data_IF_514579909572
#
_entry.id   IF_514579909572
#
_cell.length_a   1.000
_cell.length_b   1.000
_cell.length_c   1.000
_cell.angle_alpha   90.00
_cell.angle_beta   90.00
_cell.angle_gamma   90.00
#
_symmetry.space_group_name_H-M   'P 1'
#
loop_
_entity.id
_entity.type
_entity.pdbx_description
1 polymer ?
#
# COMPACT_ATOMS: atom_id res chain seq x y z
N UNK A 1 -36.62 -20.51 2.75
CA UNK A 1 -35.42 -20.79 1.72
C UNK A 1 -33.83 -21.27 2.77
N UNK A 2 -33.54 -22.24 2.27
CA UNK A 2 -32.30 -22.46 3.45
C UNK A 2 -31.44 -21.35 2.64
N UNK A 3 -30.74 -20.78 4.26
CA UNK A 3 -29.82 -19.87 4.13
C UNK A 3 -28.52 -20.34 3.65
N UNK A 4 -27.82 -19.79 2.75
CA UNK A 4 -26.43 -20.54 1.74
C UNK A 4 -25.60 -20.42 3.09
N UNK A 5 -24.89 -21.83 3.84
CA UNK A 5 -24.01 -22.04 4.91
C UNK A 5 -22.95 -21.60 3.89
N UNK A 6 -21.86 -20.89 4.13
CA UNK A 6 -20.55 -21.18 4.56
C UNK A 6 -19.48 -21.30 5.23
N UNK A 7 -18.13 -22.02 5.22
CA UNK A 7 -17.14 -21.95 6.10
C UNK A 7 -16.98 -21.42 6.06
N UNK A 8 -16.47 -19.88 5.45
CA UNK A 8 -15.62 -18.96 5.76
C UNK A 8 -16.02 -17.45 4.81
N UNK A 9 -16.78 -16.22 5.38
CA UNK A 9 -17.01 -15.32 5.17
C UNK A 9 -16.08 -14.24 5.02
N UNK A 10 -16.02 -13.30 3.73
CA UNK A 10 -14.94 -12.87 3.73
C UNK A 10 -15.63 -11.54 3.47
N UNK A 11 -15.40 -10.10 3.88
CA UNK A 11 -15.71 -9.17 3.94
C UNK A 11 -14.46 -7.90 3.06
N UNK A 12 -14.64 -7.71 1.40
CA UNK A 12 -14.02 -6.74 0.85
C UNK A 12 -12.91 -8.00 0.19
N UNK A 13 -13.31 -7.44 -1.55
CA UNK A 13 -12.59 -7.93 -2.05
C UNK A 13 -10.92 -7.54 -2.74
N UNK A 14 -10.59 -6.78 -2.05
CA UNK A 14 -9.34 -6.38 -2.60
C UNK A 14 -8.11 -7.13 -2.48
N UNK A 15 -6.63 -6.69 -2.23
CA UNK A 15 -5.66 -8.17 -2.62
C UNK A 15 -5.66 -9.28 -1.16
N UNK A 16 -5.78 -8.45 -0.19
CA UNK A 16 -6.03 -9.39 1.33
C UNK A 16 -7.36 -10.73 0.94
N UNK A 17 -8.72 -10.00 0.54
CA UNK A 17 -9.70 -11.03 0.61
C UNK A 17 -9.56 -11.92 -1.12
N UNK A 18 -9.41 -11.00 -1.89
CA UNK A 18 -9.40 -12.19 -2.98
C UNK A 18 -8.54 -13.46 -3.13
N UNK A 19 -7.04 -13.09 -2.09
CA UNK A 19 -5.51 -14.05 -2.40
C UNK A 19 -6.58 -15.27 -1.68
N UNK A 20 -7.28 -15.32 -0.15
CA UNK A 20 -7.29 -15.60 0.93
C UNK A 20 -8.74 -16.62 0.09
N UNK A 21 -9.88 -15.73 -0.35
CA UNK A 21 -10.90 -16.53 -1.17
C UNK A 21 -10.00 -17.51 -1.89
N UNK A 22 -9.42 -17.16 -2.76
CA UNK A 22 -8.50 -18.26 -3.69
C UNK A 22 -7.94 -19.36 -2.96
N UNK A 23 -6.76 -19.14 -1.83
CA UNK A 23 -6.64 -20.55 -1.22
C UNK A 23 -7.50 -20.70 -0.51
N UNK A 24 -8.30 -20.35 0.63
CA UNK A 24 -9.05 -21.26 0.94
C UNK A 24 -10.08 -22.20 0.28
N UNK A 25 -10.49 -21.76 -1.28
CA UNK A 25 -11.32 -22.49 -1.92
C UNK A 25 -11.08 -23.46 -2.58
N UNK A 26 -9.18 -23.12 -3.14
CA UNK A 26 -7.92 -24.13 -3.62
C UNK A 26 -8.31 -24.97 -2.58
N UNK A 27 -7.83 -25.27 -1.31
CA UNK A 27 -8.17 -26.00 0.04
C UNK A 27 -9.71 -26.57 0.29
N UNK A 28 -10.68 -26.80 -0.50
CA UNK A 28 -11.44 -27.25 -0.49
C UNK A 28 -13.05 -26.25 0.33
N UNK A 29 -12.57 -25.60 1.17
CA UNK A 29 -13.54 -24.33 1.84
C UNK A 29 -14.44 -23.68 1.09
N UNK A 30 -15.77 -23.84 1.36
CA UNK A 30 -17.07 -22.69 0.56
C UNK A 30 -16.64 -21.89 1.17
N UNK A 31 -16.29 -21.03 0.09
CA UNK A 31 -15.93 -19.86 0.61
C UNK A 31 -17.29 -18.15 -0.25
N UNK A 32 -17.57 -17.65 0.48
CA UNK A 32 -18.42 -16.60 0.40
C UNK A 32 -17.55 -15.05 0.15
N UNK A 33 -16.86 -14.60 -0.89
CA UNK A 33 -16.31 -13.22 -0.95
C UNK A 33 -16.76 -12.10 -1.36
N UNK A 34 -17.05 -11.06 -0.80
CA UNK A 34 -18.37 -9.58 -0.98
C UNK A 34 -17.11 -8.69 -1.13
N UNK A 35 -17.42 -7.88 -2.25
CA UNK A 35 -16.99 -6.38 -2.73
C UNK A 35 -18.21 -5.89 -2.95
N UNK A 36 -18.28 -4.56 -1.86
CA UNK A 36 -19.38 -3.75 -1.97
C UNK A 36 -19.09 -2.48 -2.96
N UNK A 37 -17.83 -2.73 -3.49
CA UNK A 37 -17.57 -1.59 -4.68
C UNK A 37 -18.53 -1.69 -6.29
N UNK A 38 -18.53 -0.87 -6.99
CA UNK A 38 -19.34 -0.83 -8.10
C UNK A 38 -17.71 -1.22 -8.93
N UNK A 39 -18.16 -1.92 -9.79
CA UNK A 39 -17.48 -2.70 -10.75
C UNK A 39 -16.86 -1.74 -11.37
N UNK A 40 -15.38 -1.59 -11.64
CA UNK A 40 -14.15 -0.89 -12.16
C UNK A 40 -14.42 0.78 -11.33
N UNK A 41 -15.03 1.10 -10.26
CA UNK A 41 -14.31 1.67 -9.47
C UNK A 41 -13.08 2.32 -9.32
N UNK A 42 -12.37 2.94 -9.42
CA UNK A 42 -11.13 3.38 -8.84
C UNK A 42 -10.56 3.02 -7.77
N UNK A 43 -9.94 2.60 -7.17
CA UNK A 43 -9.11 2.31 -5.68
C UNK A 43 -8.07 3.79 -5.77
N UNK A 44 -7.73 4.87 -4.64
CA UNK A 44 -6.96 5.55 -4.73
C UNK A 44 -5.47 4.55 -3.92
N UNK A 45 -5.01 4.75 -4.96
CA UNK A 45 -3.31 3.81 -4.43
C UNK A 45 -2.42 3.99 -5.48
N UNK A 46 -0.83 4.45 -4.90
CA UNK A 46 0.42 4.34 -6.48
C UNK A 46 0.38 3.58 -6.86
N UNK A 47 -0.54 2.16 -6.74
CA UNK A 47 -0.71 0.66 -7.00
C UNK A 47 1.16 0.29 -7.19
N UNK A 48 2.34 0.78 -6.65
CA UNK A 48 3.48 0.22 -6.61
C UNK A 48 3.20 -1.56 -6.09
N UNK A 49 3.98 -2.32 -6.44
CA UNK A 49 4.12 -3.87 -5.75
C UNK A 49 5.71 -4.06 -5.95
N UNK A 50 6.36 -4.12 -4.86
CA UNK A 50 7.45 -4.42 -4.59
C UNK A 50 7.95 -5.70 -5.39
N UNK A 51 9.46 -5.76 -5.57
CA UNK A 51 9.73 -7.35 -6.35
C UNK A 51 10.19 -8.30 -5.13
N UNK A 52 9.64 -8.13 -3.77
CA UNK A 52 9.47 -8.99 -2.42
C UNK A 52 8.42 -9.82 -3.21
N UNK A 53 7.48 -8.82 -3.02
CA UNK A 53 5.98 -9.36 -3.61
C UNK A 53 6.21 -10.46 -4.91
N UNK A 54 6.53 -9.78 -5.51
CA UNK A 54 6.70 -10.72 -7.28
C UNK A 54 7.74 -11.48 -7.18
N UNK A 55 8.42 -12.08 -6.41
CA UNK A 55 9.08 -13.13 -5.91
C UNK A 55 8.69 -13.70 -5.36
N UNK A 56 7.76 -13.45 -4.49
CA UNK A 56 6.64 -14.38 -3.53
C UNK A 56 5.69 -15.18 -4.53
N UNK A 57 5.04 -14.10 -5.19
CA UNK A 57 4.06 -14.70 -6.05
C UNK A 57 4.22 -13.89 -7.46
N UNK A 58 4.94 -15.06 -8.74
CA UNK A 58 5.65 -14.51 -9.76
C UNK A 58 4.32 -14.72 -10.59
N UNK A 59 3.21 -14.69 -9.76
CA UNK A 59 1.55 -14.78 -10.73
C UNK A 59 0.91 -13.65 -10.77
N UNK A 60 1.51 -12.54 -10.35
CA UNK A 60 1.14 -11.04 -10.19
C UNK A 60 1.60 -10.60 -11.78
N UNK A 61 2.82 -11.01 -12.00
CA UNK A 61 2.78 -10.58 -13.37
C UNK A 61 1.92 -10.47 -14.65
N UNK A 62 1.17 -11.43 -14.47
CA UNK A 62 0.46 -11.67 -15.05
C UNK A 62 -1.43 -10.69 -15.33
N UNK A 63 -1.20 -9.50 -13.85
CA UNK A 63 -2.20 -8.57 -14.09
C UNK A 63 -1.37 -7.53 -15.13
N UNK A 64 -2.66 -7.19 -15.65
CA UNK A 64 -2.27 -5.89 -16.32
C UNK A 64 -1.14 -4.63 -16.18
N UNK A 65 -0.54 -4.00 -16.47
CA UNK A 65 0.17 -3.29 -15.23
C UNK A 65 1.85 -2.85 -15.94
N UNK A 66 2.48 -2.20 -15.54
CA UNK A 66 4.13 -1.65 -16.31
C UNK A 66 4.96 -2.18 -15.14
N UNK A 67 6.05 -2.86 -15.69
CA UNK A 67 6.83 -3.30 -14.88
C UNK A 67 8.27 -2.59 -15.31
N UNK A 68 9.00 -1.61 -14.04
CA UNK A 68 10.23 -1.03 -14.19
C UNK A 68 11.25 -1.38 -13.52
N UNK A 69 12.60 -1.26 -13.83
CA UNK A 69 14.13 -1.92 -13.06
C UNK A 69 14.63 -1.01 -12.93
N UNK A 70 13.91 1.00 -13.34
CA UNK A 70 14.56 1.87 -12.65
C UNK A 70 13.95 3.01 -11.95
N UNK A 71 14.55 3.40 -11.24
CA UNK A 71 13.50 4.71 -10.54
C UNK A 71 14.23 6.05 -10.14
N UNK A 72 13.77 7.08 -10.15
CA UNK A 72 14.43 8.26 -9.34
C UNK A 72 14.35 8.95 -7.92
N UNK A 73 14.91 9.00 -7.10
CA UNK A 73 14.41 9.08 -5.78
C UNK A 73 14.97 10.80 -5.74
N UNK A 74 14.24 11.58 -4.84
CA UNK A 74 14.84 13.10 -4.71
C UNK A 74 14.59 13.24 -3.19
N UNK A 75 15.45 13.98 -2.91
CA UNK A 75 16.28 14.48 -1.23
C UNK A 75 14.58 15.40 -1.12
N UNK A 76 14.52 16.11 -0.14
CA UNK A 76 13.55 17.25 0.16
C UNK A 76 14.45 18.37 -0.33
N UNK A 77 15.85 18.22 -0.92
CA UNK A 77 16.56 19.64 -1.50
C UNK A 77 16.36 19.04 -3.00
N UNK A 78 15.67 18.44 -3.78
CA UNK A 78 15.63 17.89 -5.13
C UNK A 78 16.96 17.20 -5.49
N UNK A 79 17.59 16.76 -4.23
CA UNK A 79 18.86 16.19 -5.28
C UNK A 79 18.53 14.59 -5.59
N UNK A 80 18.82 14.71 -6.67
CA UNK A 80 18.37 12.98 -7.50
C UNK A 80 19.40 11.99 -7.60
N UNK A 81 18.89 10.92 -6.96
CA UNK A 81 19.47 9.51 -7.25
C UNK A 81 18.89 8.68 -8.30
N UNK A 82 19.41 8.35 -9.24
CA UNK A 82 19.26 7.27 -10.18
C UNK A 82 19.47 5.98 -9.45
N UNK A 83 18.38 5.15 -9.13
CA UNK A 83 18.64 3.86 -8.76
C UNK A 83 18.16 3.40 -10.24
N UNK A 84 19.13 2.03 -9.94
CA UNK A 84 18.80 0.62 -10.88
C UNK A 84 18.58 -0.82 -10.15
N UNK A 85 17.53 -1.42 -10.08
CA UNK A 85 16.62 -2.36 -9.33
C UNK A 85 17.51 -3.43 -9.91
N UNK A 86 17.72 -4.35 -9.20
CA UNK A 86 18.10 -5.75 -9.43
C UNK A 86 16.99 -6.87 -9.81
N UNK A 87 16.20 -6.21 -9.24
CA UNK A 87 14.79 -7.09 -9.70
C UNK A 87 13.64 -6.06 -9.96
N UNK A 88 12.88 -6.36 -10.72
CA UNK A 88 11.53 -5.83 -11.31
C UNK A 88 10.67 -5.16 -10.40
N UNK A 89 10.54 -4.14 -10.12
CA UNK A 89 9.03 -3.19 -9.40
C UNK A 89 8.15 -3.02 -10.35
N UNK A 90 6.71 -3.32 -10.04
CA UNK A 90 5.54 -3.64 -10.82
C UNK A 90 4.66 -2.14 -10.61
N UNK A 91 4.01 -1.56 -11.33
CA UNK A 91 3.33 -0.78 -11.32
C UNK A 91 1.27 -0.53 -11.57
N UNK A 92 0.35 -1.28 -11.20
CA UNK A 92 -0.69 -1.45 -11.44
C UNK A 92 -1.88 -0.80 -11.50
N UNK A 93 -2.74 -0.54 -12.53
CA UNK A 93 -3.88 0.11 -11.75
C UNK A 93 -4.62 -1.18 -10.95
N UNK A 94 -4.93 -0.11 -9.79
CA UNK A 94 -6.24 -1.16 -9.00
C UNK A 94 -7.37 -2.03 -9.21
N UNK A 95 -7.56 -1.43 -10.89
CA UNK A 95 -9.24 -1.91 -10.88
C UNK A 95 -8.86 -2.95 -11.81
N UNK A 96 -7.39 -3.14 -12.61
CA UNK A 96 -7.51 -4.69 -13.57
C UNK A 96 -6.63 -5.11 -12.29
N UNK A 97 -5.82 -4.76 -11.13
CA UNK A 97 -4.71 -6.00 -10.28
C UNK A 97 -6.34 -6.48 -9.32
N UNK A 98 -6.79 -5.92 -8.92
CA UNK A 98 -8.26 -5.83 -7.96
C UNK A 98 -9.14 -6.98 -8.86
N UNK A 99 -9.49 -6.49 -10.10
CA UNK A 99 -9.98 -7.29 -10.98
C UNK A 99 -9.45 -8.80 -11.22
N UNK A 100 -8.26 -8.80 -11.50
CA UNK A 100 -6.93 -9.90 -11.92
C UNK A 100 -7.31 -11.07 -10.40
N UNK A 101 -6.84 -10.50 -9.30
CA UNK A 101 -7.34 -11.42 -7.97
C UNK A 101 -8.60 -11.78 -7.72
N UNK A 102 -9.51 -10.92 -8.02
CA UNK A 102 -11.37 -11.50 -8.07
C UNK A 102 -11.30 -12.61 -8.89
N UNK A 103 -11.12 -12.88 -9.75
CA UNK A 103 -11.09 -13.47 -10.83
C UNK A 103 -10.63 -14.92 -10.87
N UNK A 104 -9.24 -15.05 -9.96
CA UNK A 104 -8.66 -16.22 -9.80
C UNK A 104 -9.16 -16.59 -8.68
N UNK A 105 -9.94 -16.01 -7.70
CA UNK A 105 -10.54 -16.80 -5.85
C UNK A 105 -12.10 -17.20 -7.03
N UNK A 106 -12.68 -16.36 -7.96
CA UNK A 106 -13.75 -17.09 -9.02
C UNK A 106 -13.41 -18.36 -9.21
N UNK A 107 -12.26 -18.77 -10.23
CA UNK A 107 -12.09 -19.59 -11.52
C UNK A 107 -11.15 -20.83 -9.88
N UNK A 108 -11.10 -20.30 -8.70
CA UNK A 108 -10.76 -21.18 -7.07
C UNK A 108 -11.59 -21.97 -6.98
N UNK A 109 -13.52 -21.31 -7.14
CA UNK A 109 -14.52 -21.50 -6.77
C UNK A 109 -14.68 -20.94 -5.40
N UNK A 110 -14.71 -19.75 -5.31
CA UNK A 110 -15.04 -19.00 -4.25
C UNK A 110 -16.50 -18.32 -4.58
N UNK A 111 -17.54 -18.13 -3.87
CA UNK A 111 -18.76 -17.73 -4.39
C UNK A 111 -18.48 -15.78 -4.19
N UNK A 112 -18.59 -15.44 -5.59
CA UNK A 112 -17.95 -13.56 -5.30
C UNK A 112 -19.43 -13.05 -5.24
N UNK A 113 -19.56 -12.58 -4.72
CA UNK A 113 -21.20 -11.63 -4.33
C UNK A 113 -20.41 -10.07 -4.21
N UNK A 114 -21.04 -9.37 -5.90
CA UNK A 114 -21.11 -7.54 -5.55
C UNK A 114 -22.31 -6.94 -4.27
N UNK A 115 -22.21 -7.31 -3.33
CA UNK A 115 -23.04 -7.14 -2.46
C UNK A 115 -22.37 -6.28 -0.91
N UNK A 116 -23.03 -5.07 -0.77
CA UNK A 116 -22.26 -4.21 0.36
C UNK A 116 -22.45 -4.99 1.59
N UNK A 117 -21.20 -5.43 2.37
CA UNK A 117 -21.82 -5.55 3.80
C UNK A 117 -21.47 -4.90 4.73
N UNK A 118 -21.85 -4.10 5.52
CA UNK A 118 -21.81 -2.99 6.53
C UNK A 118 -21.64 -4.11 7.90
N UNK A 119 -20.85 -3.28 8.78
CA UNK A 119 -20.11 -3.69 10.38
C UNK A 119 -21.72 -3.99 11.32
N UNK A 120 -22.63 -2.90 10.74
CA UNK A 120 -23.68 -2.75 11.36
C UNK A 120 -24.80 -4.36 11.35
N UNK A 121 -24.64 -4.81 10.26
CA UNK A 121 -25.33 -5.85 9.20
C UNK A 121 -24.97 -7.23 10.00
N UNK A 122 -23.63 -7.17 10.36
CA UNK A 122 -22.93 -8.26 11.23
C UNK A 122 -23.41 -8.43 12.49
N UNK A 123 -24.10 -9.89 12.35
CA UNK A 123 -24.48 -10.65 13.71
C UNK A 123 -23.79 -12.30 14.14
N UNK A 124 -23.97 -12.34 15.00
CA UNK A 124 -24.00 -14.07 15.83
C UNK A 124 -25.04 -14.23 15.85
N UNK A 125 -24.93 -15.81 15.32
CA UNK A 125 -25.78 -16.65 15.60
C UNK A 125 -25.36 -17.86 15.78
N UNK A 126 -26.26 -18.91 16.54
CA UNK A 126 -25.59 -20.63 17.14
C UNK A 126 -24.80 -21.21 16.29
N UNK A 127 -24.68 -20.79 14.95
CA UNK A 127 -23.67 -21.54 13.97
C UNK A 127 -23.10 -21.03 13.86
N UNK A 128 -22.31 -19.95 13.96
CA UNK A 128 -21.49 -18.66 13.73
C UNK A 128 -21.65 -17.09 13.49
N UNK A 129 -21.52 -17.04 12.29
CA UNK A 129 -21.70 -15.38 11.78
C UNK A 129 -23.09 -15.33 10.83
N UNK A 130 -24.04 -14.64 10.72
CA UNK A 130 -24.67 -13.93 9.63
C UNK A 130 -24.36 -12.72 9.04
N UNK A 131 -24.51 -12.62 7.58
CA UNK A 131 -24.10 -11.22 6.85
C UNK A 131 -25.58 -10.96 6.23
N UNK A 132 -25.98 -9.49 6.39
CA UNK A 132 -26.78 -9.20 6.06
C UNK A 132 -26.56 -8.07 4.93
N UNK A 133 -26.87 -8.31 3.83
CA UNK A 133 -26.51 -7.03 2.57
C UNK A 133 -27.38 -5.47 2.74
N UNK A 134 -27.05 -4.36 2.23
CA UNK A 134 -27.87 -3.61 2.07
C UNK A 134 -29.14 -3.69 0.51
N UNK A 135 -28.76 -4.75 0.13
CA UNK A 135 -30.26 -5.48 -0.63
C UNK A 135 -30.81 -6.05 0.38
N UNK A 136 -30.88 -6.72 0.99
CA UNK A 136 -31.82 -7.52 2.10
C UNK A 136 -31.17 -8.62 2.43
N UNK A 137 -30.20 -9.48 1.03
CA UNK A 137 -29.85 -10.51 1.11
C UNK A 137 -29.04 -11.40 2.72
N UNK A 138 -29.15 -12.54 2.41
CA UNK A 138 -28.32 -12.95 3.84
C UNK A 138 -27.51 -14.24 3.67
N UNK A 139 -26.25 -14.48 4.40
CA UNK A 139 -25.99 -15.55 4.07
C UNK A 139 -25.08 -15.91 5.91
N UNK A 140 -24.93 -17.00 6.03
CA UNK A 140 -24.36 -17.49 7.25
C UNK A 140 -22.96 -18.51 6.88
N UNK A 141 -22.29 -18.32 8.08
CA UNK A 141 -21.00 -18.99 7.73
C UNK A 141 -20.08 -19.21 9.25
N UNK A 142 -19.16 -20.42 9.11
CA UNK A 142 -18.92 -20.73 10.61
C UNK A 142 -17.58 -19.47 11.03
N UNK A 143 -16.78 -18.93 10.07
CA UNK A 143 -15.77 -18.01 10.61
C UNK A 143 -16.11 -16.71 9.50
N UNK A 144 -15.53 -15.61 9.94
CA UNK A 144 -15.76 -14.20 9.54
C UNK A 144 -14.65 -14.19 9.59
N UNK A 145 -13.66 -13.52 7.65
CA UNK A 145 -12.66 -12.64 7.84
C UNK A 145 -12.91 -10.93 7.30
N UNK A 146 -12.29 -9.98 7.79
CA UNK A 146 -12.83 -8.83 7.74
C UNK A 146 -11.30 -8.26 6.46
N UNK A 147 -11.55 -8.02 5.52
CA UNK A 147 -10.05 -7.89 4.45
C UNK A 147 -10.82 -6.21 3.33
N UNK A 148 -12.12 -5.68 4.57
CA UNK A 148 -12.56 -4.47 3.69
C UNK A 148 -11.21 -3.07 3.82
N UNK A 149 -10.14 -3.46 4.29
CA UNK A 149 -9.38 -1.62 4.41
C UNK A 149 -9.24 -0.75 5.41
N UNK A 150 -8.71 -0.19 4.80
CA UNK A 150 -8.23 0.96 5.88
C UNK A 150 -9.12 1.85 7.17
N UNK A 151 -10.04 1.44 6.14
CA UNK A 151 -11.53 2.23 7.09
C UNK A 151 -12.44 1.03 7.42
N UNK A 152 -11.77 -0.33 7.83
CA UNK A 152 -12.89 -1.02 8.20
C UNK A 152 -14.09 -1.17 9.55
N UNK A 153 -14.89 -1.23 9.11
CA UNK A 153 -16.12 -1.27 10.24
C UNK A 153 -15.80 -2.09 11.07
N UNK A 154 -15.69 -3.33 10.69
CA UNK A 154 -16.00 -4.46 11.01
C UNK A 154 -14.73 -4.76 12.08
N UNK A 155 -13.17 -4.32 11.85
CA UNK A 155 -12.03 -4.43 12.37
C UNK A 155 -12.47 -3.47 13.55
N UNK A 156 -13.47 -2.45 13.48
CA UNK A 156 -13.40 -1.72 15.06
C UNK A 156 -14.56 -2.29 15.91
N UNK A 157 -15.30 -3.29 15.31
CA UNK A 157 -16.26 -4.02 16.26
C UNK A 157 -15.75 -4.87 16.70
N UNK A 158 -14.43 -5.66 16.20
CA UNK A 158 -13.84 -6.71 16.30
C UNK A 158 -12.93 -6.63 17.19
N UNK A 159 -11.83 -5.70 16.94
CA UNK A 159 -10.57 -5.33 17.72
C UNK A 159 -10.41 -3.87 17.71
N UNK A 160 -11.66 -3.33 17.83
CA UNK A 160 -11.48 -1.67 18.76
C UNK A 160 -10.90 -1.01 17.44
N UNK A 161 -10.98 0.51 17.42
CA UNK A 161 -11.03 1.45 16.48
C UNK A 161 -9.08 1.67 16.32
N UNK A 162 -8.59 1.76 15.42
CA UNK A 162 -7.75 2.71 15.05
C UNK A 162 -7.31 4.05 15.95
N UNK A 163 -5.91 4.32 16.56
CA UNK A 163 -6.08 5.97 16.86
C UNK A 163 -6.18 6.64 15.46
N UNK A 164 -6.14 8.21 15.24
CA UNK A 164 -5.97 8.71 14.95
C UNK A 164 -4.43 8.90 14.29
N UNK A 165 -3.14 8.52 15.14
CA UNK A 165 -2.66 8.66 14.83
C UNK A 165 -1.47 7.57 14.36
N UNK A 166 -2.24 6.38 14.45
CA UNK A 166 -1.87 5.19 13.82
C UNK A 166 -2.36 5.21 12.38
N UNK A 167 -3.10 6.49 11.32
CA UNK A 167 -3.60 6.79 10.20
C UNK A 167 -2.87 7.48 9.61
N UNK A 168 -2.15 7.02 8.47
CA UNK A 168 -2.02 8.11 7.27
C UNK A 168 -2.74 8.53 6.36
N UNK A 169 -2.76 9.30 5.98
CA UNK A 169 -3.54 10.18 4.41
C UNK A 169 -2.31 10.15 3.37
N UNK A 170 -3.36 9.78 1.99
CA UNK A 170 -2.70 9.56 1.21
C UNK A 170 -4.04 10.25 0.20
N UNK A 171 -3.41 11.66 -0.92
CA UNK A 171 -4.32 11.88 -1.92
C UNK A 171 -3.20 12.69 -2.78
N UNK A 172 -3.84 12.47 -4.35
CA UNK A 172 -3.26 12.87 -5.13
C UNK A 172 -4.33 12.93 -6.63
N UNK A 173 -3.62 12.94 -7.54
CA UNK A 173 -4.20 13.20 -8.69
C UNK A 173 -4.08 11.65 -10.20
N UNK A 174 -4.84 11.43 -10.78
CA UNK A 174 -4.93 10.65 -12.08
C UNK A 174 -4.69 11.54 -12.94
N UNK A 175 -3.48 11.76 -13.90
CA UNK A 175 -3.27 12.52 -15.08
C UNK A 175 -2.50 12.07 -16.16
N UNK A 176 -2.66 12.65 -17.64
CA UNK A 176 -2.37 12.19 -18.40
C UNK A 176 -0.94 11.78 -18.72
N UNK A 177 -0.45 11.02 -19.81
CA UNK A 177 1.31 10.33 -19.86
C UNK A 177 1.37 11.92 -20.83
N UNK A 178 2.74 11.96 -20.36
CA UNK A 178 3.17 12.99 -21.20
C UNK A 178 3.49 12.80 -22.56
N UNK A 179 3.52 13.87 -23.58
CA UNK A 179 3.30 13.63 -24.62
C UNK A 179 4.65 12.64 -25.47
N UNK A 180 5.90 13.01 -24.80
CA UNK A 180 7.11 12.47 -25.25
C UNK A 180 7.47 10.91 -25.02
N UNK A 181 6.49 10.63 -24.34
CA UNK A 181 6.64 9.53 -23.43
C UNK A 181 7.83 8.48 -22.60
N UNK A 182 8.40 10.12 -22.07
CA UNK A 182 9.27 10.18 -21.25
C UNK A 182 9.16 10.00 -19.93
N UNK A 183 8.18 8.94 -19.33
CA UNK A 183 7.89 9.16 -17.77
C UNK A 183 8.29 7.92 -17.16
N UNK A 184 9.41 8.83 -16.21
CA UNK A 184 9.80 8.30 -15.25
C UNK A 184 9.31 7.86 -13.68
N UNK A 185 9.37 6.74 -13.12
CA UNK A 185 9.28 6.70 -11.78
C UNK A 185 9.96 7.52 -10.68
N UNK A 186 9.38 8.67 -10.26
CA UNK A 186 9.80 9.18 -9.33
C UNK A 186 9.04 8.67 -7.91
N UNK A 187 10.14 8.75 -7.08
CA UNK A 187 9.58 9.25 -5.74
C UNK A 187 10.35 10.68 -5.47
N UNK A 188 9.65 11.18 -4.41
CA UNK A 188 10.19 12.84 -4.09
C UNK A 188 10.03 12.60 -2.32
N UNK A 189 10.84 12.70 -1.32
CA UNK A 189 10.82 13.15 -0.21
C UNK A 189 10.20 14.71 0.16
N UNK A 190 9.25 14.72 0.92
CA UNK A 190 8.90 16.10 1.44
C UNK A 190 9.52 16.91 1.87
N UNK A 191 9.89 18.15 1.72
CA UNK A 191 10.54 19.13 2.50
C UNK A 191 10.12 19.86 3.84
N UNK A 192 10.50 19.38 4.86
CA UNK A 192 10.27 19.79 6.15
C UNK A 192 8.84 18.66 6.85
N UNK A 193 8.60 17.90 6.19
CA UNK A 193 7.32 16.68 6.40
C UNK A 193 7.90 15.50 6.56
N UNK A 194 6.99 15.33 7.21
CA UNK A 194 6.96 12.94 7.37
C UNK A 194 6.51 12.79 5.88
N UNK A 195 6.95 12.17 5.27
CA UNK A 195 6.18 11.44 4.01
C UNK A 195 6.69 11.75 2.83
N UNK A 196 6.07 11.11 1.36
CA UNK A 196 7.04 11.73 0.28
C UNK A 196 5.68 11.70 -0.83
N UNK A 197 6.34 12.37 -1.98
CA UNK A 197 5.28 12.09 -3.24
C UNK A 197 5.82 11.44 -3.98
N UNK A 198 4.73 10.93 -5.13
CA UNK A 198 5.16 9.92 -6.18
C UNK A 198 4.38 10.03 -7.79
N UNK A 199 5.21 10.22 -8.36
CA UNK A 199 4.67 9.91 -10.02
C UNK A 199 5.19 8.43 -10.60
N UNK A 200 4.23 7.76 -10.68
CA UNK A 200 3.91 6.20 -10.91
C UNK A 200 3.38 6.17 -12.37
N UNK A 201 3.64 6.31 -13.27
CA UNK A 201 3.42 5.73 -14.59
C UNK A 201 2.44 4.46 -14.88
N UNK A 202 1.25 4.52 -15.25
CA UNK A 202 0.97 3.54 -15.61
C UNK A 202 0.80 3.44 -17.00
N UNK A 203 0.21 2.40 -17.89
CA UNK A 203 0.24 2.11 -19.14
C UNK A 203 -0.91 3.37 -19.86
N UNK A 204 -1.64 4.03 -18.76
CA UNK A 204 -3.18 4.75 -19.51
C UNK A 204 -2.62 6.04 -19.03
N UNK A 205 -2.42 6.77 -18.01
CA UNK A 205 -2.10 7.38 -16.90
C UNK A 205 -0.90 7.92 -15.96
N UNK A 206 -0.58 8.59 -15.48
CA UNK A 206 0.28 8.88 -14.01
C UNK A 206 -0.65 8.87 -13.07
N UNK A 207 -0.24 7.87 -12.17
CA UNK A 207 -0.98 8.04 -10.32
C UNK A 207 0.28 8.96 -9.99
N UNK A 208 -0.26 10.44 -9.52
CA UNK A 208 0.61 11.30 -8.52
C UNK A 208 0.32 10.99 -6.84
N UNK A 209 0.69 11.54 -6.36
CA UNK A 209 0.25 11.87 -5.08
C UNK A 209 1.27 12.24 -4.04
N UNK A 210 0.77 12.50 -2.84
CA UNK A 210 1.35 12.86 -1.23
C UNK A 210 1.11 11.45 -0.34
N UNK A 211 2.29 10.97 0.02
CA UNK A 211 1.72 10.34 1.62
C UNK A 211 2.06 11.27 2.75
N UNK A 212 1.71 11.32 3.73
CA UNK A 212 1.38 11.88 5.16
C UNK A 212 0.72 11.23 6.35
N UNK A 213 1.44 12.19 7.44
CA UNK A 213 0.78 11.87 8.76
C UNK A 213 -0.69 12.90 8.60
N UNK A 214 -1.45 12.68 9.03
CA UNK A 214 -3.03 12.90 9.29
C UNK A 214 -2.61 15.02 9.60
N UNK A 215 -2.06 14.92 10.91
CA UNK A 215 -1.33 16.48 11.59
C UNK A 215 -0.67 17.32 10.25
N UNK A 216 0.03 16.48 9.40
CA UNK A 216 0.96 17.17 8.46
C UNK A 216 -0.22 17.47 7.15
N UNK A 217 -1.06 16.38 6.98
CA UNK A 217 -2.62 17.03 5.94
C UNK A 217 -3.12 18.21 6.48
N UNK A 218 -3.91 18.14 7.56
CA UNK A 218 -4.65 18.96 8.23
C UNK A 218 -3.82 20.42 8.61
N UNK A 219 -2.79 20.76 8.70
CA UNK A 219 -1.85 22.14 8.92
C UNK A 219 -0.89 22.61 7.76
N UNK A 220 -0.83 21.52 6.41
CA UNK A 220 0.19 21.61 5.34
C UNK A 220 -0.30 22.52 4.50
N UNK A 221 0.74 23.06 3.43
CA UNK A 221 -0.28 23.44 2.00
C UNK A 221 0.04 22.38 1.34
N UNK A 222 -0.17 20.99 1.91
CA UNK A 222 0.00 19.88 0.76
C UNK A 222 -0.25 19.72 -0.56
N UNK A 223 -1.37 19.88 -0.73
CA UNK A 223 -1.76 20.48 -2.04
C UNK A 223 -1.01 20.90 -3.06
N UNK A 224 -0.90 22.21 -2.75
CA UNK A 224 0.10 22.99 -2.97
C UNK A 224 2.06 22.34 -3.58
N UNK A 225 2.29 21.52 -2.71
CA UNK A 225 3.01 20.92 -3.20
C UNK A 225 2.99 19.86 -3.69
N UNK A 226 1.70 19.23 -4.34
CA UNK A 226 1.59 18.27 -4.88
C UNK A 226 1.66 19.06 -5.80
N UNK A 227 0.80 20.16 -6.73
CA UNK A 227 0.58 20.76 -7.77
C UNK A 227 1.97 21.00 -8.30
N UNK A 228 3.28 21.88 -7.53
CA UNK A 228 4.81 21.99 -8.00
C UNK A 228 5.35 20.47 -7.79
N UNK A 229 5.14 19.65 -7.63
CA UNK A 229 5.78 18.17 -7.93
C UNK A 229 5.24 18.09 -9.31
N UNK A 230 3.54 17.87 -9.40
CA UNK A 230 3.19 17.36 -11.07
C UNK A 230 3.33 18.55 -12.05
N UNK A 231 3.41 19.28 -11.74
CA UNK A 231 4.14 20.38 -12.91
C UNK A 231 5.89 20.12 -13.16
N UNK A 232 6.45 19.84 -11.69
CA UNK A 232 8.04 19.91 -12.25
C UNK A 232 8.14 18.67 -12.97
N UNK A 233 7.36 17.93 -12.57
CA UNK A 233 7.48 16.00 -13.15
C UNK A 233 7.34 16.60 -14.74
N UNK A 234 6.41 17.07 -15.43
CA UNK A 234 6.37 17.43 -16.78
C UNK A 234 7.20 18.00 -17.47
N UNK A 235 8.08 18.82 -16.91
CA UNK A 235 9.03 20.06 -17.11
C UNK A 235 9.94 19.08 -17.14
N UNK A 236 10.60 17.95 -16.07
CA UNK A 236 11.51 17.15 -16.14
C UNK A 236 11.17 16.16 -17.41
N UNK A 237 9.96 15.55 -18.10
CA UNK A 237 9.82 15.08 -18.91
C UNK A 237 10.45 15.79 -20.55
N UNK A 238 9.82 16.85 -20.68
CA UNK A 238 10.13 17.76 -21.36
C UNK A 238 12.13 18.06 -21.50
N UNK A 239 13.07 17.61 -20.64
CA UNK A 239 14.54 17.68 -20.28
C UNK A 239 15.09 18.56 -19.85
N UNK A 240 14.26 19.64 -18.84
CA UNK A 240 14.29 21.15 -17.83
C UNK A 240 15.29 20.08 -16.77
N UNK A 241 15.87 20.81 -16.23
CA UNK A 241 16.45 20.54 -14.85
C UNK A 241 15.49 21.00 -13.65
N UNK A 242 15.14 20.39 -13.09
CA UNK A 242 13.49 20.69 -11.86
C UNK A 242 13.81 21.18 -10.16
N UNK A 243 13.90 22.04 -9.97
CA UNK A 243 13.71 21.69 -8.19
C UNK A 243 12.13 21.41 -7.75
N UNK A 244 11.69 20.34 -7.55
CA UNK A 244 10.13 20.04 -7.03
C UNK A 244 9.94 21.06 -6.18
N UNK A 245 10.61 21.48 -5.09
CA UNK A 245 10.16 22.25 -4.05
C UNK A 245 10.43 23.25 -3.95
N UNK A 246 11.27 24.10 -4.43
CA UNK A 246 11.77 25.13 -4.11
C UNK A 246 11.89 26.39 -6.08
N UNK A 247 11.63 25.40 -6.84
CA UNK A 247 11.51 26.05 -7.97
C UNK A 247 10.90 27.37 -8.42
N UNK A 248 11.32 28.58 -9.30
CA UNK A 248 10.31 29.58 -9.94
C UNK A 248 8.83 29.16 -9.74
N UNK A 249 7.59 29.34 -9.31
CA UNK A 249 6.27 28.99 -9.56
C UNK A 249 5.59 29.77 -10.85
N UNK A 250 6.85 30.47 -11.01
CA UNK A 250 5.80 31.81 -12.16
C UNK A 250 6.49 31.89 -13.61
N UNK A 251 6.59 30.41 -14.24
CA UNK A 251 7.00 30.78 -15.62
C UNK A 251 5.87 30.46 -16.46
N UNK A 252 5.88 31.06 -17.52
CA UNK A 252 4.60 30.86 -18.15
C UNK A 252 4.69 29.07 -19.08
N UNK A 253 5.73 28.53 -19.21
CA UNK A 253 5.05 26.93 -19.40
C UNK A 253 5.12 26.03 -17.88
N UNK A 254 5.13 26.78 -16.89
CA UNK A 254 4.40 25.76 -15.78
C UNK A 254 3.13 26.61 -15.71
N UNK A 255 2.61 27.37 -15.54
CA UNK A 255 1.48 27.68 -15.56
C UNK A 255 0.60 27.22 -16.85
N UNK A 256 0.93 26.86 -17.95
CA UNK A 256 -0.08 26.29 -19.59
C UNK A 256 -0.32 24.66 -18.55
N UNK A 257 0.67 24.22 -18.25
CA UNK A 257 0.93 22.70 -17.73
C UNK A 257 -0.06 22.96 -16.38
N UNK A 258 0.19 23.57 -15.34
CA UNK A 258 -0.99 23.30 -14.60
C UNK A 258 -2.31 23.77 -15.06
N UNK A 259 -2.78 24.77 -15.79
CA UNK A 259 -3.80 24.77 -16.04
C UNK A 259 -4.11 23.83 -17.29
N UNK A 260 -3.99 23.10 -17.71
CA UNK A 260 -3.76 21.62 -18.72
C UNK A 260 -4.58 20.51 -17.51
N UNK A 261 -3.15 20.27 -16.53
CA UNK A 261 -3.99 19.19 -15.78
C UNK A 261 -4.76 19.54 -14.86
N UNK A 262 -5.13 21.12 -14.31
CA UNK A 262 -6.09 21.25 -13.84
C UNK A 262 -7.89 20.98 -14.26
N UNK A 263 -7.65 20.50 -15.44
CA UNK A 263 -8.99 20.60 -16.43
C UNK A 263 -8.84 18.77 -16.77
N UNK A 264 -7.81 17.89 -16.83
CA UNK A 264 -8.01 16.67 -17.18
C UNK A 264 -7.36 15.68 -16.04
N UNK A 265 -6.70 16.63 -15.17
CA UNK A 265 -6.23 15.50 -13.72
C UNK A 265 -7.57 15.20 -12.97
N UNK A 266 -8.16 13.66 -12.65
CA UNK A 266 -9.21 13.33 -11.55
C UNK A 266 -8.06 13.04 -10.38
N UNK A 267 -9.05 13.75 -8.91
CA UNK A 267 -8.48 13.89 -7.56
C UNK A 267 -8.76 12.32 -7.35
N UNK A 268 -8.13 11.85 -6.13
CA UNK A 268 -8.11 10.70 -5.36
C UNK A 268 -7.47 10.77 -3.99
N UNK A 269 -7.90 10.32 -2.91
CA UNK A 269 -7.37 10.56 -1.61
C UNK A 269 -7.67 8.80 -0.89
N UNK A 270 -6.82 8.30 -0.05
CA UNK A 270 -7.35 7.33 1.26
C UNK A 270 -6.85 7.42 2.11
N UNK A 271 -6.98 6.71 3.08
CA UNK A 271 -6.39 6.33 4.27
C UNK A 271 -5.46 4.78 4.29
N UNK A 272 -4.23 5.05 4.90
CA UNK A 272 -3.50 4.36 5.22
C UNK A 272 -3.10 3.82 6.57
N UNK A 273 -3.09 2.61 6.85
CA UNK A 273 -2.67 2.43 8.42
C UNK A 273 -1.42 2.51 8.27
N UNK A 274 -0.79 3.07 9.37
CA UNK A 274 0.52 3.45 9.72
C UNK A 274 0.93 3.16 11.31
N UNK A 275 0.26 2.40 11.61
CA UNK A 275 0.42 1.91 13.00
C UNK A 275 1.85 2.21 14.05
N UNK A 276 1.78 2.92 14.92
CA UNK A 276 2.93 2.97 15.97
C UNK A 276 3.30 1.39 16.58
N UNK A 277 4.48 1.31 17.18
CA UNK A 277 4.93 0.90 17.98
C UNK A 277 4.51 -0.14 19.68
N UNK A 278 3.45 1.02 19.83
CA UNK A 278 2.47 0.88 20.89
C UNK A 278 1.42 -0.73 20.26
N UNK A 279 0.74 0.39 19.22
CA UNK A 279 -0.57 0.26 18.85
C UNK A 279 0.08 -2.00 18.23
N UNK A 280 1.13 -1.50 17.44
CA UNK A 280 1.38 -3.14 17.47
C UNK A 280 1.87 -4.01 18.13
N UNK A 281 2.29 -3.63 19.35
CA UNK A 281 2.76 -4.81 20.78
C UNK A 281 1.12 -4.67 21.24
N UNK A 282 -0.06 -4.47 21.49
CA UNK A 282 -1.38 -4.65 21.53
C UNK A 282 -1.97 -4.79 20.90
N UNK A 283 -2.38 -4.52 20.03
CA UNK A 283 -3.43 -5.25 18.34
C UNK A 283 -3.26 -6.56 17.83
N UNK A 284 -4.60 -7.30 18.76
CA UNK A 284 -5.06 -8.56 18.18
C UNK A 284 -6.16 -8.14 16.86
N UNK A 285 -5.55 -9.30 15.82
CA UNK A 285 -5.97 -9.07 14.42
C UNK A 285 -7.11 -10.60 14.38
N UNK A 286 -7.18 -11.78 15.42
CA UNK A 286 -7.83 -12.67 15.41
C UNK A 286 -8.41 -13.04 16.62
N UNK A 287 -9.70 -13.40 16.74
CA UNK A 287 -10.13 -14.68 17.79
C UNK A 287 -10.38 -16.08 16.87
N UNK A 288 -11.67 -16.64 17.72
CA UNK A 288 -11.88 -17.81 17.94
C UNK A 288 -12.44 -18.23 16.79
N UNK A 289 -13.01 -17.19 15.91
CA UNK A 289 -13.71 -17.81 14.54
C UNK A 289 -13.93 -16.38 14.12
N UNK A 290 -12.99 -15.54 13.95
CA UNK A 290 -12.65 -14.41 12.73
C UNK A 290 -11.25 -14.26 12.77
N UNK A 291 -10.74 -13.38 11.71
CA UNK A 291 -9.62 -12.74 11.88
C UNK A 291 -9.73 -11.51 10.88
N UNK A 292 -8.70 -10.42 10.96
CA UNK A 292 -8.64 -9.33 9.88
C UNK A 292 -7.63 -9.92 9.01
N UNK A 293 -7.34 -9.11 7.57
CA UNK A 293 -6.33 -9.23 6.86
C UNK A 293 -5.88 -8.27 6.01
N UNK A 294 -4.77 -7.60 5.90
CA UNK A 294 -4.33 -6.18 5.59
C UNK A 294 -4.73 -5.34 6.26
N UNK A 295 -5.09 -4.19 5.25
CA UNK A 295 -5.09 -2.56 5.77
C UNK A 295 -6.21 -3.19 7.02
N UNK A 296 -7.34 -3.91 6.91
CA UNK A 296 -8.18 -3.78 7.99
C UNK A 296 -7.54 -4.63 9.44
N UNK A 297 -6.85 -5.07 9.42
CA UNK A 297 -5.80 -5.76 10.51
C UNK A 297 -4.44 -4.26 11.03
N UNK A 298 -4.61 -3.48 10.14
CA UNK A 298 -3.32 -2.35 10.24
C UNK A 298 -2.13 -3.04 9.43
N UNK A 299 -2.02 -3.80 8.56
CA UNK A 299 -0.87 -4.41 7.62
C UNK A 299 -0.47 -3.26 6.74
N UNK A 300 0.24 -2.48 6.95
CA UNK A 300 1.11 -1.19 5.56
C UNK A 300 2.64 -0.92 6.46
N UNK A 301 3.62 -0.93 5.93
CA UNK A 301 4.79 -0.31 6.44
C UNK A 301 4.69 1.13 6.58
N UNK A 302 4.66 1.66 7.94
CA UNK A 302 4.11 3.06 8.24
C UNK A 302 5.54 3.75 7.92
N UNK A 303 6.98 3.42 7.08
CA UNK A 303 7.81 4.25 6.49
C UNK A 303 7.42 4.64 5.01
N UNK A 304 7.30 3.56 4.39
CA UNK A 304 7.27 3.11 2.97
C UNK A 304 5.79 3.30 2.69
N UNK A 305 4.56 2.99 2.96
CA UNK A 305 3.20 2.62 2.95
C UNK A 305 2.80 1.65 1.97
N UNK A 306 3.72 0.69 2.26
CA UNK A 306 3.57 -0.82 1.47
C UNK A 306 2.35 -1.12 2.13
N UNK A 307 1.76 -1.66 1.03
CA UNK A 307 -0.01 -2.72 2.26
C UNK A 307 -0.02 -3.93 1.00
N UNK A 308 0.63 -3.99 0.22
CA UNK A 308 0.16 -5.04 -1.09
C UNK A 308 0.77 -6.51 -0.56
N UNK A 309 1.84 -6.26 -0.24
CA UNK A 309 2.98 -7.39 -0.12
C UNK A 309 2.64 -7.98 1.48
N UNK A 310 1.62 -7.07 2.48
CA UNK A 310 1.80 -7.65 3.65
C UNK A 310 -0.11 -8.28 4.03
N UNK A 311 -0.83 -7.57 2.35
CA UNK A 311 -2.27 -8.13 2.53
C UNK A 311 -2.57 -8.98 2.00
N UNK A 312 -1.42 -9.97 0.69
CA UNK A 312 -1.20 -11.06 0.39
C UNK A 312 -0.53 -11.94 1.25
N UNK A 313 0.12 -11.73 2.28
CA UNK A 313 0.85 -12.06 2.98
C UNK A 313 0.19 -13.08 4.29
N UNK A 314 -0.49 -12.02 4.93
CA UNK A 314 -1.76 -11.53 6.22
C UNK A 314 -2.30 -12.98 5.51
N UNK A 315 -3.08 -12.99 4.29
CA UNK A 315 -4.19 -13.55 3.66
C UNK A 315 -3.20 -15.42 3.07
N UNK A 316 -2.37 -15.32 3.17
CA UNK A 316 -1.46 -16.95 2.83
C UNK A 316 -1.73 -17.17 4.39
N UNK A 317 -1.12 -16.03 5.19
CA UNK A 317 -0.62 -17.14 6.44
C UNK A 317 -2.11 -17.41 7.21
N UNK A 318 -2.82 -16.75 7.04
CA UNK A 318 -4.24 -16.88 7.55
C UNK A 318 -5.07 -18.08 6.94
N UNK A 319 -5.12 -18.22 5.72
CA UNK A 319 -5.13 -19.91 5.00
C UNK A 319 -5.00 -21.05 5.37
N UNK A 320 -3.27 -20.49 5.39
CA UNK A 320 -2.65 -21.88 6.26
C UNK A 320 -2.83 -22.43 7.65
N UNK A 321 -3.50 -21.59 8.33
CA UNK A 321 -3.49 -21.87 9.86
C UNK A 321 -5.17 -22.22 9.53
N UNK A 322 -5.48 -21.89 8.79
CA UNK A 322 -7.07 -22.31 8.71
C UNK A 322 -7.74 -23.57 8.29
N UNK A 323 -6.83 -23.55 6.81
CA UNK A 323 -6.68 -25.10 6.04
C UNK A 323 -6.38 -26.13 6.88
N UNK A 324 -5.28 -25.87 8.10
CA UNK A 324 -4.38 -27.16 9.01
C UNK A 324 -5.39 -27.11 9.91
N UNK A 325 -6.68 -26.39 10.19
CA UNK A 325 -7.33 -26.52 11.52
C UNK A 325 -7.33 -26.00 12.59
N UNK A 326 -6.42 -25.14 12.69
CA UNK A 326 -5.99 -24.14 13.75
C UNK A 326 -5.62 -22.94 13.56
N UNK A 327 -7.20 -22.30 13.01
CA UNK A 327 -7.03 -20.82 12.85
C UNK A 327 -6.42 -20.09 13.42
N UNK A 328 -6.76 -20.39 14.96
CA UNK A 328 -6.09 -19.44 16.24
C UNK A 328 -4.42 -19.32 16.22
N UNK A 329 -3.95 -20.07 15.62
CA UNK A 329 -2.70 -19.82 15.24
C UNK A 329 -2.01 -18.83 14.09
N UNK A 330 -2.68 -18.36 13.51
CA UNK A 330 -2.84 -17.04 12.55
C UNK A 330 -2.06 -15.84 13.09
N UNK A 331 -2.75 -15.47 14.31
CA UNK A 331 -2.24 -14.35 15.59
C UNK A 331 -0.38 -14.59 15.61
N UNK A 332 -0.19 -15.94 15.61
CA UNK A 332 1.10 -16.21 15.89
C UNK A 332 2.06 -16.17 15.07
N UNK A 333 1.38 -16.47 13.78
CA UNK A 333 2.12 -16.85 12.56
C UNK A 333 2.65 -15.19 11.92
N UNK A 334 1.59 -14.18 11.76
CA UNK A 334 1.87 -13.12 11.41
C UNK A 334 3.35 -12.16 12.53
N UNK A 335 3.16 -12.64 13.69
CA UNK A 335 4.14 -12.01 14.64
C UNK A 335 5.22 -12.40 13.77
N UNK A 336 5.35 -13.86 14.28
CA UNK A 336 6.67 -14.37 13.34
C UNK A 336 7.27 -14.11 12.53
N UNK A 337 6.72 -13.64 11.30
CA UNK A 337 7.07 -13.54 9.88
C UNK A 337 7.41 -12.47 9.63
N UNK A 338 6.26 -11.45 9.79
CA UNK A 338 6.47 -10.02 9.43
C UNK A 338 6.25 -8.90 10.58
N UNK A 339 5.94 -9.35 11.71
CA UNK A 339 5.76 -8.46 12.82
C UNK A 339 6.68 -7.68 13.50
N UNK A 340 7.69 -8.63 13.20
CA UNK A 340 9.37 -7.61 14.04
C UNK A 340 9.71 -6.55 13.30
N UNK A 341 9.50 -6.82 11.49
CA UNK A 341 9.74 -5.79 10.89
C UNK A 341 8.86 -4.35 10.54
N UNK A 342 7.40 -4.83 10.91
CA UNK A 342 6.49 -3.65 10.91
C UNK A 342 6.53 -2.73 12.14
N UNK A 343 6.85 -3.50 13.29
CA UNK A 343 7.49 -2.66 14.45
C UNK A 343 8.75 -1.95 14.38
N UNK A 344 9.46 -2.49 14.14
CA UNK A 344 10.47 -2.21 13.47
C UNK A 344 10.47 -0.90 12.87
N UNK A 345 10.08 -0.67 11.76
CA UNK A 345 9.42 0.43 10.29
C UNK A 345 8.67 1.27 11.78
N UNK A 346 7.81 1.14 12.44
CA UNK A 346 7.19 2.09 13.01
C UNK A 346 8.07 2.79 14.24
N UNK A 347 8.98 2.25 14.90
CA UNK A 347 10.24 2.82 15.77
C UNK A 347 10.98 3.62 14.82
N UNK A 348 11.41 3.85 13.11
CA UNK A 348 12.16 3.68 12.79
C UNK A 348 11.47 5.21 12.02
N UNK A 349 10.77 5.10 11.73
CA UNK A 349 9.49 6.18 10.85
C UNK A 349 10.04 7.60 11.46
N UNK A 350 10.00 8.35 12.97
CA UNK A 350 9.99 9.81 13.36
C UNK A 350 11.89 9.58 12.63
N UNK A 351 12.36 8.83 12.79
CA UNK A 351 13.86 8.98 12.42
C UNK A 351 14.43 9.22 11.08
N UNK A 352 13.74 8.24 10.32
CA UNK A 352 13.75 8.11 9.35
C UNK A 352 13.26 9.32 8.34
N UNK A 353 12.26 10.27 8.93
CA UNK A 353 12.09 11.55 8.41
C UNK A 353 12.30 13.12 9.28
N UNK A 354 12.97 12.72 10.14
CA UNK A 354 13.17 13.38 11.11
C UNK A 354 14.95 14.19 10.90
N UNK A 355 15.08 14.95 11.33
CA UNK A 355 16.45 15.89 11.50
C UNK A 355 17.62 14.89 11.70
N UNK A 356 18.83 14.93 11.04
CA UNK A 356 20.06 14.34 11.34
C UNK A 356 21.44 15.60 11.00
N UNK A 357 21.89 15.69 11.84
CA UNK A 357 22.85 16.71 11.68
C UNK A 357 22.52 18.03 10.84
N UNK A 358 21.57 18.71 11.28
CA UNK A 358 21.06 19.98 10.23
C UNK A 358 20.39 19.66 9.34
N UNK A 359 20.32 18.67 8.88
CA UNK A 359 19.39 18.46 7.88
C UNK A 359 18.13 16.65 7.81
N UNK A 360 17.13 17.10 7.45
CA UNK A 360 16.48 15.35 7.02
C UNK A 360 17.48 14.27 7.10
N UNK A 361 17.24 13.63 7.15
CA UNK A 361 17.80 11.69 7.07
C UNK A 361 18.05 11.39 6.03
N UNK A 362 16.38 11.37 5.33
CA UNK A 362 16.60 11.38 3.90
C UNK A 362 17.19 12.48 2.85
N UNK A 363 17.53 13.50 3.06
CA UNK A 363 18.44 14.37 2.60
C UNK A 363 19.95 13.72 2.81
N UNK A 364 20.43 13.56 4.24
CA UNK A 364 21.66 13.20 4.04
C UNK A 364 21.76 11.71 3.32
N UNK A 365 20.95 10.85 3.39
CA UNK A 365 21.09 9.26 3.00
C UNK A 365 21.19 9.32 1.07
N UNK A 366 20.26 10.11 0.67
CA UNK A 366 20.75 10.48 -0.82
C UNK A 366 22.07 11.30 -1.00
N UNK A 367 22.90 12.21 -0.38
CA UNK A 367 23.44 12.52 -0.70
C UNK A 367 24.49 11.71 -0.40
N UNK A 368 24.33 10.81 0.57
CA UNK A 368 25.68 9.97 0.79
C UNK A 368 25.70 8.73 -0.11
N UNK A 369 24.35 8.24 -0.85
CA UNK A 369 24.41 7.44 -1.97
C UNK A 369 24.83 7.70 -3.46
N UNK A 370 24.63 8.90 -3.31
CA UNK A 370 25.25 9.50 -4.61
C UNK A 370 26.58 9.31 -4.66
N UNK A 371 27.28 9.41 -3.73
CA UNK A 371 28.72 9.06 -3.70
C UNK A 371 29.17 7.95 -3.34
N UNK A 372 28.21 6.56 -2.93
CA UNK A 372 28.86 5.52 -2.28
C UNK A 372 28.15 4.33 -3.24
N UNK A 373 28.47 3.74 -3.60
CA UNK A 373 27.97 2.28 -4.34
C UNK A 373 27.04 1.62 -3.43
N UNK A 374 27.72 1.00 -2.32
CA UNK A 374 27.28 0.22 -1.43
C UNK A 374 25.94 0.42 -0.43
N UNK A 375 26.01 1.92 -0.23
CA UNK A 375 25.02 2.59 0.39
C UNK A 375 23.27 2.57 -0.76
N UNK A 376 23.75 3.20 -1.98
CA UNK A 376 22.72 3.35 -2.87
C UNK A 376 22.33 1.50 -3.19
N UNK A 377 22.77 0.80 -2.90
CA UNK A 377 22.25 -0.57 -3.48
C UNK A 377 21.84 -0.89 -2.33
N UNK A 378 22.16 -0.74 -0.95
CA UNK A 378 20.66 -0.38 0.59
C UNK A 378 19.53 0.07 -0.36
N UNK A 379 19.75 1.45 -0.75
CA UNK A 379 18.67 2.08 -0.39
C UNK A 379 17.47 1.27 -1.51
N UNK A 380 18.45 1.26 -2.80
CA UNK A 380 17.70 -0.02 -4.14
C UNK A 380 17.22 -1.25 -3.19
N UNK A 381 17.39 -2.29 -2.76
CA UNK A 381 17.02 -3.21 -1.77
C UNK A 381 15.87 -2.64 -0.84
N UNK A 382 15.82 -1.36 -0.15
CA UNK A 382 14.67 -0.89 0.66
C UNK A 382 13.32 -0.76 0.17
N UNK A 383 13.60 -0.12 -1.55
CA UNK A 383 12.31 0.54 -2.49
C UNK A 383 11.80 -0.79 -2.76
N UNK A 384 13.05 -1.64 -3.19
CA UNK A 384 12.04 -3.07 -3.49
C UNK A 384 11.70 -3.95 -2.57
N UNK A 385 12.16 -3.68 -1.52
CA UNK A 385 11.26 -4.36 -0.52
C UNK A 385 11.91 -5.53 0.48
N UNK A 386 13.72 -5.82 0.09
CA UNK A 386 14.25 -6.65 -0.29
C UNK A 386 15.25 -6.41 1.30
N UNK A 387 15.01 -5.39 1.46
CA UNK A 387 15.58 -5.06 2.50
C UNK A 387 14.83 -4.65 3.61
N UNK A 388 14.77 -5.36 5.10
CA UNK A 388 14.21 -4.70 5.79
C UNK A 388 14.55 -3.97 7.04
N UNK A 389 13.81 -3.35 8.02
CA UNK A 389 14.41 -2.58 8.96
C UNK A 389 14.91 -2.88 10.20
N UNK A 390 15.08 -4.25 10.67
CA UNK A 390 15.40 -4.55 11.63
C UNK A 390 17.15 -4.74 11.77
N UNK A 391 18.15 -5.51 10.55
CA UNK A 391 18.93 -5.21 10.19
C UNK A 391 20.26 -4.00 9.45
N UNK A 392 18.93 -3.01 8.94
CA UNK A 392 19.40 -1.91 8.01
C UNK A 392 20.51 -1.46 8.41
N UNK A 393 20.77 -1.14 10.07
CA UNK A 393 21.86 -0.05 10.30
C UNK A 393 22.83 -0.66 10.30
N UNK A 394 23.05 -2.29 10.49
CA UNK A 394 23.96 -2.91 10.30
C UNK A 394 24.82 -3.26 9.29
N UNK A 395 23.44 -3.35 7.96
CA UNK A 395 24.13 -3.14 6.33
C UNK A 395 24.26 -2.24 5.96
N UNK A 396 24.15 -1.19 6.30
CA UNK A 396 24.45 0.29 5.97
C UNK A 396 25.84 0.36 6.73
N UNK A 397 26.36 0.28 7.60
CA UNK A 397 28.03 0.90 8.22
C UNK A 397 28.92 -0.48 7.41
N UNK A 398 28.22 -1.85 7.13
CA UNK A 398 29.22 -2.80 6.60
C UNK A 398 29.20 -2.68 5.20
N UNK A 399 28.23 -1.99 4.40
CA UNK A 399 28.35 -1.84 2.96
C UNK A 399 29.00 -0.51 2.57
N UNK A 400 29.17 0.91 3.91
CA UNK A 400 29.79 2.13 3.84
C UNK A 400 30.90 2.11 4.22
N UNK A 401 31.63 0.46 4.74
CA UNK A 401 32.52 0.66 5.36
C UNK A 401 33.72 -0.56 3.88
N UNK A 402 33.28 -1.31 2.72
CA UNK A 402 33.63 -1.84 1.99
C UNK A 402 34.11 -0.41 0.95
N UNK A 403 35.53 -0.53 0.72
CA UNK A 403 36.10 0.53 -0.60
C UNK A 403 35.60 0.01 -2.36
N UNK A 404 34.77 1.60 -2.55
CA UNK A 404 34.70 1.46 -3.53
C UNK A 404 35.20 0.64 -5.10
#
# INVERSE_FOLDING_TARGET
MSLDCYDVLIVGAGPAGSFAAELLARGGARVALFDGRPEGEPKACGGGVTAKALKAWPQLLNAVGRTITELDLYSPSSKRLHLVLDEPFAIYSRVAFDCYLRDRARDAGAHVFAEKISARKITRSDSGWRLKSDSGSEWTGAFLVAADGANSGIAKKLAGPLQPSDMEVAFGYRAPLPANNNAATVVAFLPAWVGYAWAFPRPDHISFGIATTQDAFEHGPLDQLLWQFMTGYYLQCEGQKVNFWHGKTDTPERADIEDHLRTSAERYAARIPGLSAKTWDSRTVSGDDWALLGDAAGFADPVTGEGIYYALRSAELFAEAYLSGAPQTYEKKWREDFGAELRRAAQMRRRFYGNFWGAPFTERMIEFARGHRGVKRVLGDLVAGEQGYVDLKKKLVKNALRPV
#
